data_IF_500343548231
#
_entry.id   IF_500343548231
#
_cell.length_a   1.000
_cell.length_b   1.000
_cell.length_c   1.000
_cell.angle_alpha   90.00
_cell.angle_beta   90.00
_cell.angle_gamma   90.00
#
_symmetry.space_group_name_H-M   'P 1'
#
loop_
_entity.id
_entity.type
_entity.pdbx_description
1 polymer ?
#
# COMPACT_ATOMS: atom_id res chain seq x y z
N UNK A 1 -11.82 -17.62 1.60
CA UNK A 1 -11.05 -16.54 1.93
C UNK A 1 -11.15 -14.89 1.81
N UNK A 2 -10.85 -13.95 2.27
CA UNK A 2 -11.57 -12.83 1.72
C UNK A 2 -10.35 -12.57 0.35
N UNK A 3 -11.41 -11.15 -0.54
CA UNK A 3 -11.03 -10.88 -1.64
C UNK A 3 -10.82 -9.21 -1.00
N UNK A 4 -9.58 -9.09 -2.21
CA UNK A 4 -8.69 -7.58 -1.96
C UNK A 4 -8.47 -7.05 -2.80
N UNK A 5 -8.37 -6.23 -2.90
CA UNK A 5 -8.12 -4.96 -4.62
C UNK A 5 -7.41 -3.85 -3.86
N UNK A 6 -6.03 -4.12 -4.02
CA UNK A 6 -5.37 -2.69 -3.64
C UNK A 6 -5.57 -1.91 -4.82
N UNK A 7 -5.26 -0.26 -4.07
CA UNK A 7 -5.82 0.92 -4.91
C UNK A 7 -5.04 1.90 -4.68
N UNK A 8 -4.43 3.40 -5.30
CA UNK A 8 -4.11 4.22 -4.87
C UNK A 8 -4.80 5.08 -4.41
N UNK A 9 -4.82 5.91 -3.30
CA UNK A 9 -5.74 6.88 -3.24
C UNK A 9 -6.05 7.95 -4.29
N UNK A 10 -7.93 8.02 -4.11
CA UNK A 10 -8.72 8.91 -5.26
C UNK A 10 -7.89 10.07 -5.87
N UNK A 11 -7.05 11.29 -5.00
CA UNK A 11 -6.44 12.02 -5.28
C UNK A 11 -5.31 12.15 -6.36
N UNK A 12 -4.33 10.80 -6.06
CA UNK A 12 -3.76 10.01 -7.62
C UNK A 12 -4.10 9.81 -8.71
N UNK A 13 -5.13 9.99 -8.64
CA UNK A 13 -5.62 9.43 -9.90
C UNK A 13 -5.10 10.54 -10.86
N UNK A 14 -4.12 11.42 -11.02
CA UNK A 14 -3.89 12.37 -12.23
C UNK A 14 -1.98 12.37 -11.98
N UNK A 15 -1.58 11.27 -12.93
CA UNK A 15 -0.53 11.04 -13.11
C UNK A 15 0.99 11.94 -12.73
N UNK A 16 1.85 11.19 -12.20
CA UNK A 16 3.66 11.44 -11.99
C UNK A 16 3.41 11.81 -10.13
N UNK A 17 3.63 10.58 -10.06
CA UNK A 17 3.61 10.44 -8.10
C UNK A 17 5.14 10.75 -8.16
N UNK A 18 6.12 11.68 -7.62
CA UNK A 18 7.23 12.32 -7.45
C UNK A 18 7.86 12.50 -6.25
N UNK A 19 9.23 12.35 -6.40
CA UNK A 19 9.96 12.28 -4.95
C UNK A 19 9.11 13.00 -4.30
N UNK A 20 9.15 13.16 -3.15
CA UNK A 20 8.55 14.18 -1.71
C UNK A 20 7.43 14.20 -1.59
N UNK A 21 6.40 13.45 -2.93
CA UNK A 21 5.21 13.43 -2.41
C UNK A 21 4.62 12.54 -1.13
N UNK A 22 3.79 12.93 -0.57
CA UNK A 22 2.85 12.01 -0.05
C UNK A 22 1.82 10.74 -0.75
N UNK A 23 1.88 9.36 -0.73
CA UNK A 23 1.27 8.11 -1.58
C UNK A 23 0.18 7.71 -0.04
N UNK A 24 -1.17 7.40 -0.83
CA UNK A 24 -2.23 6.65 -0.13
C UNK A 24 -2.33 6.08 -0.70
N UNK A 25 -2.52 4.27 -0.10
CA UNK A 25 -3.03 3.32 -0.25
C UNK A 25 -3.66 2.34 0.33
N UNK A 26 -5.55 2.09 -0.71
CA UNK A 26 -6.00 1.52 0.27
C UNK A 26 -6.42 -0.24 -0.70
N UNK A 27 -7.01 -0.87 0.85
CA UNK A 27 -6.90 -2.16 -0.07
C UNK A 27 -8.77 -2.41 0.43
N UNK A 28 -8.87 -3.05 -0.37
CA UNK A 28 -10.66 -2.72 -0.33
C UNK A 28 -11.16 -4.55 -0.26
N UNK A 29 -11.38 -4.60 1.15
CA UNK A 29 -11.71 -5.87 1.63
C UNK A 29 -13.21 -6.37 1.22
N UNK A 30 -13.61 -7.60 0.62
CA UNK A 30 -14.79 -8.01 0.72
C UNK A 30 -14.54 -9.61 1.32
N UNK A 31 -15.35 -9.37 2.56
CA UNK A 31 -15.04 -10.93 3.44
C UNK A 31 -16.55 -11.11 4.29
N UNK A 32 -16.14 -12.16 4.60
CA UNK A 32 -17.50 -13.15 5.11
C UNK A 32 -17.40 -14.32 5.80
N UNK A 33 -16.52 -14.71 6.81
CA UNK A 33 -16.75 -13.46 8.16
C UNK A 33 -15.73 -12.38 8.25
N UNK A 34 -15.86 -11.33 8.52
CA UNK A 34 -14.98 -10.04 9.11
C UNK A 34 -13.99 -9.99 9.18
N UNK A 35 -12.97 -9.63 8.26
CA UNK A 35 -10.95 -9.95 8.68
C UNK A 35 -10.97 -9.46 10.21
N UNK A 36 -9.74 -10.38 10.56
CA UNK A 36 -9.31 -10.20 11.53
C UNK A 36 -7.64 -9.74 11.82
N UNK A 37 -7.29 -9.82 10.73
CA UNK A 37 -5.38 -9.26 10.68
C UNK A 37 -6.13 -8.61 9.44
N UNK A 38 -4.87 -7.36 9.04
CA UNK A 38 -4.60 -7.18 7.93
C UNK A 38 -2.92 -6.70 8.03
N UNK A 39 -2.69 -7.75 6.55
CA UNK A 39 -0.82 -7.12 6.36
C UNK A 39 -0.58 -6.53 5.08
N UNK A 40 0.40 -5.76 5.04
CA UNK A 40 0.99 -5.22 4.05
C UNK A 40 2.74 -5.62 3.28
N UNK A 41 2.71 -5.54 2.37
CA UNK A 41 4.02 -5.94 1.96
C UNK A 41 4.87 -5.30 0.80
N UNK A 42 5.94 -5.04 0.47
CA UNK A 42 6.22 -4.39 -0.42
C UNK A 42 7.78 -5.29 -0.85
N UNK A 43 7.86 -5.14 -2.19
CA UNK A 43 8.89 -6.30 -3.05
C UNK A 43 8.82 -8.18 -2.31
N UNK A 44 7.40 -8.31 -1.45
CA UNK A 44 7.54 -9.48 -0.64
C UNK A 44 7.91 -9.41 0.74
N UNK A 45 7.98 -8.33 1.22
CA UNK A 45 8.65 -8.15 2.55
C UNK A 45 7.41 -7.20 3.40
N UNK A 46 7.38 -7.98 4.64
CA UNK A 46 6.51 -7.41 5.82
C UNK A 46 6.64 -5.83 5.75
N UNK A 47 5.75 -5.34 5.73
CA UNK A 47 6.04 -4.01 6.28
C UNK A 47 5.28 -3.87 8.01
N UNK A 48 5.98 -2.91 8.22
CA UNK A 48 5.81 -2.19 9.56
C UNK A 48 5.50 -0.66 9.55
N UNK A 49 4.54 -0.57 10.49
CA UNK A 49 4.56 1.15 11.02
C UNK A 49 5.96 1.10 11.27
N UNK A 50 6.48 2.55 10.62
CA UNK A 50 7.62 3.00 10.84
C UNK A 50 7.82 4.73 10.43
N UNK A 51 7.34 5.21 11.52
CA UNK A 51 6.71 6.74 11.27
C UNK A 51 7.82 7.38 11.21
N UNK A 52 9.14 7.15 11.98
CA UNK A 52 10.28 8.04 11.33
C UNK A 52 10.65 7.98 9.95
N UNK A 53 10.47 6.88 9.35
CA UNK A 53 10.83 6.74 8.07
C UNK A 53 9.88 6.83 7.16
N UNK A 54 8.11 7.73 7.65
CA UNK A 54 7.27 8.08 6.94
C UNK A 54 6.40 6.89 6.16
N UNK A 55 6.42 5.67 6.72
CA UNK A 55 5.64 4.68 6.70
C UNK A 55 4.44 4.35 7.73
N UNK A 56 3.08 4.87 7.76
CA UNK A 56 2.35 4.51 8.40
C UNK A 56 0.88 3.32 8.18
N UNK A 57 0.81 2.58 8.94
CA UNK A 57 0.08 1.38 8.60
C UNK A 57 -1.43 1.65 9.55
N UNK A 58 -2.37 2.11 8.55
CA UNK A 58 -3.93 2.39 9.74
C UNK A 58 -4.65 1.32 8.96
N UNK A 59 -4.64 -0.28 9.22
CA UNK A 59 -5.71 -1.02 9.02
C UNK A 59 -5.37 -1.49 7.17
N UNK A 60 -6.77 -0.90 6.58
CA UNK A 60 -6.86 -1.01 5.14
C UNK A 60 -6.10 0.09 4.58
N UNK A 61 -5.47 0.96 5.35
CA UNK A 61 -4.59 2.08 4.53
C UNK A 61 -2.89 1.75 5.32
N UNK A 62 -2.26 2.12 3.72
CA UNK A 62 -1.22 2.45 4.09
C UNK A 62 -0.29 3.95 3.52
N UNK A 63 0.34 4.63 4.18
CA UNK A 63 0.62 6.19 4.00
C UNK A 63 1.96 6.02 3.62
N UNK A 64 2.45 6.41 2.87
CA UNK A 64 4.06 6.68 2.83
C UNK A 64 4.56 8.35 2.38
N UNK A 65 4.53 8.69 3.89
CA UNK A 65 5.36 9.98 3.25
C UNK A 65 6.60 10.69 2.77
N UNK A 66 6.83 11.76 2.01
CA UNK A 66 7.64 12.19 1.46
C UNK A 66 8.33 11.25 0.40
N UNK A 67 7.82 10.27 -0.43
CA UNK A 67 8.47 9.24 -0.53
C UNK A 67 9.42 9.62 -1.59
N UNK A 68 10.76 8.38 -1.87
CA UNK A 68 11.94 8.50 -2.76
C UNK A 68 11.97 7.46 -3.99
N UNK A 69 13.22 7.59 -4.18
CA UNK A 69 13.31 6.43 -5.36
C UNK A 69 12.98 5.14 -5.10
N UNK A 70 13.42 4.80 -3.89
CA UNK A 70 13.56 3.41 -2.95
C UNK A 70 12.20 2.63 -2.37
N UNK A 71 10.96 3.51 -2.22
CA UNK A 71 10.20 3.12 -2.51
C UNK A 71 8.94 2.70 -3.56
N UNK A 72 9.71 2.75 -5.10
CA UNK A 72 9.14 2.07 -5.92
C UNK A 72 9.13 0.93 -5.57
N UNK A 73 8.29 0.01 -6.43
CA UNK A 73 8.27 -1.33 -6.22
C UNK A 73 7.00 -1.90 -6.46
N UNK A 74 6.91 -2.99 -6.22
CA UNK A 74 5.43 -3.99 -5.73
C UNK A 74 5.12 -4.16 -4.72
N UNK A 75 3.84 -3.27 -4.28
CA UNK A 75 3.05 -3.74 -3.22
C UNK A 75 1.74 -4.74 -2.73
N UNK A 76 2.06 -5.29 -1.79
CA UNK A 76 0.45 -6.47 -1.64
C UNK A 76 -0.06 -5.61 -0.95
N UNK A 77 -1.58 -6.00 -0.44
CA UNK A 77 -1.93 -6.30 1.26
C UNK A 77 -2.61 -8.00 1.20
N UNK A 78 -2.71 -7.82 2.30
CA UNK A 78 -2.97 -9.62 2.64
C UNK A 78 -4.27 -9.36 3.98
N UNK A 79 -5.24 -10.26 3.76
CA UNK A 79 -6.22 -10.25 4.95
C UNK A 79 -6.46 -12.11 5.41
N UNK A 80 -6.29 -12.23 6.82
CA UNK A 80 -7.11 -13.40 7.08
C UNK A 80 -8.47 -13.17 8.28
N UNK A 81 -9.13 -14.40 8.23
CA UNK A 81 -10.05 -14.72 8.78
C UNK A 81 -10.31 -15.99 9.14
N UNK A 82 -11.28 -17.05 9.64
CA UNK A 82 -11.64 -18.23 9.66
C UNK A 82 -11.55 -18.64 8.56
N UNK A 83 -11.63 -18.48 7.58
CA UNK A 83 -11.75 -18.97 6.27
C UNK A 83 -10.59 -19.22 5.70
N UNK A 84 -9.79 -18.55 5.89
CA UNK A 84 -8.35 -18.63 5.52
C UNK A 84 -7.67 -17.00 4.90
N UNK A 85 -6.49 -17.23 4.43
CA UNK A 85 -6.00 -16.06 3.76
C UNK A 85 -6.21 -15.59 2.24
N UNK A 86 -6.17 -14.25 2.24
CA UNK A 86 -6.49 -13.68 0.98
C UNK A 86 -5.21 -12.52 0.60
N UNK A 87 -4.99 -12.63 -1.15
CA UNK A 87 -3.93 -11.30 -0.58
C UNK A 87 -4.44 -10.76 -2.32
N UNK A 88 -4.23 -9.01 -2.63
CA UNK A 88 -4.45 -8.20 -3.55
C UNK A 88 -3.28 -9.03 -4.84
N UNK A 89 -3.88 -8.67 -6.08
CA UNK A 89 -2.98 -8.63 -7.21
C UNK A 89 -1.53 -7.31 -6.68
N UNK A 90 -0.44 -7.17 -6.93
CA UNK A 90 0.83 -6.24 -6.91
C UNK A 90 0.25 -5.09 -7.43
N UNK A 91 0.37 -3.79 -6.59
CA UNK A 91 0.24 -2.46 -7.09
C UNK A 91 1.74 -2.18 -7.67
N UNK A 92 2.26 -1.73 -8.89
CA UNK A 92 3.28 -1.37 -8.88
C UNK A 92 3.26 0.32 -8.85
N UNK A 93 4.16 0.56 -7.50
CA UNK A 93 4.12 1.93 -7.27
C UNK A 93 5.47 2.33 -8.65
N UNK A 94 5.26 3.61 -9.57
CA UNK A 94 6.36 4.53 -10.16
C UNK A 94 6.49 5.56 -9.69
N UNK A 95 7.99 6.23 -9.29
CA UNK A 95 7.98 7.03 -8.68
C UNK A 95 9.13 8.03 -9.76
N UNK A 96 8.58 9.59 -9.83
CA UNK A 96 9.70 10.26 -10.71
C UNK A 96 10.56 10.93 -10.26
N UNK A 97 11.38 11.00 -10.79
CA UNK A 97 12.78 12.65 -9.70
C UNK A 97 11.82 13.39 -10.04
N UNK A 98 12.58 14.39 -9.23
CA UNK A 98 12.21 15.59 -9.11
C UNK A 98 13.59 16.26 -9.73
N UNK A 99 12.88 17.14 -11.01
CA UNK A 99 13.70 17.40 -11.67
C UNK A 99 14.05 19.25 -10.91
N UNK A 100 14.86 19.47 -11.00
CA UNK A 100 15.31 20.65 -10.31
C UNK A 100 16.07 21.53 -11.87
N UNK A 101 14.98 22.27 -12.24
CA UNK A 101 15.79 23.30 -13.33
C UNK A 101 16.54 24.26 -12.29
#
# INVERSE_FOLDING_TARGET
VPQLVLRLGSKLRHFRIQEGNDVYMECDIRANPWVTEIGWTFEGRELHTNVSAGLIISNQSLVLQRVQRTNRGHYTCSASNTEGIGESKPLYLSIQCEYNE
#
